data_IF_489663326009
#
_entry.id   IF_489663326009
#
_cell.length_a   1.000
_cell.length_b   1.000
_cell.length_c   1.000
_cell.angle_alpha   90.00
_cell.angle_beta   90.00
_cell.angle_gamma   90.00
#
_symmetry.space_group_name_H-M   'P 1'
#
loop_
_entity.id
_entity.type
_entity.pdbx_description
1 polymer ?
#
# COMPACT_ATOMS: atom_id res chain seq x y z
N UNK A 1 -6.47 -7.10 1.28
CA UNK A 1 -4.73 -7.83 2.09
C UNK A 1 -3.88 -6.63 2.66
N UNK A 2 -3.36 -6.47 3.69
CA UNK A 2 -2.62 -5.17 4.24
C UNK A 2 -1.26 -5.46 3.97
N UNK A 3 -0.97 -4.15 3.60
CA UNK A 3 1.14 -3.90 3.03
C UNK A 3 1.58 -2.67 4.05
N UNK A 4 2.49 -3.54 5.10
CA UNK A 4 2.78 -2.52 5.83
C UNK A 4 4.06 -1.59 5.27
N UNK A 5 4.03 -0.39 5.20
CA UNK A 5 4.83 0.50 4.57
C UNK A 5 6.15 0.97 5.82
N UNK A 6 6.67 1.29 5.73
CA UNK A 6 8.38 1.88 6.54
C UNK A 6 8.84 2.51 5.78
N UNK A 7 9.54 3.65 7.06
CA UNK A 7 10.61 4.67 6.67
C UNK A 7 10.10 5.47 5.48
N UNK A 8 8.99 6.05 5.94
CA UNK A 8 8.41 7.15 5.49
C UNK A 8 8.70 8.79 6.06
N UNK A 9 8.72 9.98 5.80
CA UNK A 9 8.99 10.98 6.21
C UNK A 9 7.73 11.08 7.17
N UNK A 10 7.56 11.86 8.49
CA UNK A 10 7.04 12.15 9.40
C UNK A 10 5.84 13.20 8.96
N UNK A 11 6.13 13.45 8.51
CA UNK A 11 5.62 14.78 7.72
C UNK A 11 4.60 14.97 6.66
N UNK A 12 4.95 13.44 5.91
CA UNK A 12 4.45 12.72 4.49
C UNK A 12 3.04 13.24 4.45
N UNK A 13 2.06 14.07 3.48
CA UNK A 13 0.82 14.13 3.46
C UNK A 13 0.13 12.81 3.14
N UNK A 14 -1.21 12.65 3.52
CA UNK A 14 -2.19 11.57 2.86
C UNK A 14 -2.16 11.74 1.34
N UNK A 15 -2.18 13.07 0.57
CA UNK A 15 -2.23 12.94 -0.47
C UNK A 15 -0.80 12.47 -1.46
N UNK A 16 0.22 12.76 -0.48
CA UNK A 16 1.43 12.68 -1.26
C UNK A 16 1.86 10.80 -1.24
N UNK A 17 1.12 10.40 -0.31
CA UNK A 17 1.18 8.60 -0.07
C UNK A 17 0.18 8.32 -1.36
N UNK A 18 -0.97 9.31 -1.17
CA UNK A 18 -1.77 8.68 -3.01
C UNK A 18 -0.97 8.54 -3.93
N UNK A 19 0.06 9.70 -4.20
CA UNK A 19 0.55 9.89 -5.41
C UNK A 19 1.97 8.97 -5.65
N UNK A 20 2.31 8.96 -4.34
CA UNK A 20 3.57 8.02 -4.41
C UNK A 20 3.26 6.39 -5.05
N UNK A 21 2.15 6.19 -4.14
CA UNK A 21 1.77 4.66 -4.27
C UNK A 21 0.62 4.82 -5.48
N UNK A 22 0.38 5.41 -6.33
CA UNK A 22 -0.47 5.21 -7.62
C UNK A 22 -0.32 4.66 -8.55
N UNK A 23 0.66 5.31 -9.08
CA UNK A 23 1.46 4.12 -10.54
C UNK A 23 1.95 2.74 -10.11
N UNK A 24 2.83 2.67 -8.79
CA UNK A 24 3.09 1.58 -8.27
C UNK A 24 1.93 0.44 -8.49
N UNK A 25 0.99 0.46 -8.26
CA UNK A 25 -0.35 -0.07 -7.51
C UNK A 25 -1.06 -0.61 -9.01
N UNK A 26 -1.39 0.98 -9.63
CA UNK A 26 -2.08 0.39 -11.13
C UNK A 26 -1.24 -0.49 -11.95
N UNK A 27 0.02 -0.60 -11.81
CA UNK A 27 1.13 -1.19 -12.95
C UNK A 27 0.96 -3.10 -12.09
N UNK A 28 0.55 -2.78 -11.46
CA UNK A 28 0.21 -4.00 -10.85
C UNK A 28 -1.40 -4.10 -10.61
N UNK A 29 -1.95 -3.73 -11.35
CA UNK A 29 -3.56 -3.92 -11.37
C UNK A 29 -4.37 -4.11 -10.26
N UNK A 30 -3.95 -3.08 -9.66
CA UNK A 30 -4.33 -2.77 -7.93
C UNK A 30 -4.88 -1.14 -8.35
N UNK A 31 -6.55 -1.49 -8.32
CA UNK A 31 -7.39 -0.17 -8.22
C UNK A 31 -8.36 0.15 -6.98
N UNK A 32 -8.37 -0.43 -6.61
CA UNK A 32 -9.26 -0.17 -4.96
C UNK A 32 -8.63 -0.71 -4.05
N UNK A 33 -7.88 0.56 -3.06
CA UNK A 33 -6.63 0.25 -2.09
C UNK A 33 -7.14 1.56 -1.02
N UNK A 34 -6.72 1.26 -0.27
CA UNK A 34 -7.07 2.29 0.97
C UNK A 34 -5.19 2.70 1.74
N UNK A 35 -5.40 3.85 2.24
CA UNK A 35 -3.97 4.80 2.88
C UNK A 35 -4.30 4.59 4.52
N UNK A 36 -3.81 3.75 4.90
CA UNK A 36 -4.05 4.56 6.18
C UNK A 36 -2.68 5.04 6.97
N UNK A 37 -2.59 6.34 6.97
CA UNK A 37 -1.45 6.88 7.76
C UNK A 37 -0.96 6.93 9.14
N UNK A 38 -0.17 6.51 10.19
CA UNK A 38 -0.21 6.06 11.08
C UNK A 38 1.05 7.03 12.05
N UNK A 39 0.06 8.11 12.50
CA UNK A 39 0.46 9.82 13.22
C UNK A 39 1.68 9.26 13.52
N UNK A 40 2.82 10.27 13.57
CA UNK A 40 4.33 10.46 14.04
C UNK A 40 5.39 9.48 13.93
N UNK A 41 4.57 7.84 13.00
CA UNK A 41 5.70 6.90 13.47
C UNK A 41 6.67 6.87 12.00
N UNK A 42 6.66 7.35 10.70
CA UNK A 42 6.79 6.94 9.40
C UNK A 42 6.49 5.65 9.16
N UNK A 43 5.05 5.18 9.55
CA UNK A 43 4.47 4.58 8.82
C UNK A 43 2.94 4.37 8.01
N UNK A 44 2.50 4.10 7.25
CA UNK A 44 1.35 3.22 6.64
C UNK A 44 1.16 2.03 6.58
N UNK A 45 -0.43 1.58 6.23
CA UNK A 45 -0.60 0.63 5.88
C UNK A 45 -1.62 1.08 4.28
N UNK A 46 -1.29 0.04 3.29
CA UNK A 46 -2.33 -0.01 2.34
C UNK A 46 -2.83 -1.55 2.30
N UNK A 47 -4.51 -0.71 2.77
CA UNK A 47 -5.29 -1.98 2.71
C UNK A 47 -5.89 -2.50 0.82
N UNK A 48 -5.26 -3.07 0.36
CA UNK A 48 -5.38 -3.44 -1.23
C UNK A 48 -6.75 -4.57 -0.98
N UNK A 49 -7.65 -4.16 -1.81
CA UNK A 49 -8.96 -5.18 -2.05
C UNK A 49 -8.92 -6.09 -2.56
N UNK A 50 -8.17 -6.29 -4.05
CA UNK A 50 -7.82 -7.60 -4.91
C UNK A 50 -6.26 -8.27 -4.22
N UNK A 51 -6.69 -9.27 -3.61
CA UNK A 51 -5.37 -10.38 -2.64
C UNK A 51 -4.29 -10.54 -3.85
N UNK A 52 -4.87 -10.74 -4.69
CA UNK A 52 -3.83 -11.36 -6.29
C UNK A 52 -3.31 -10.62 -6.61
N UNK A 53 -3.51 -9.08 -6.80
CA UNK A 53 -3.33 -7.92 -7.26
C UNK A 53 -2.22 -7.33 -6.51
N UNK A 54 -2.51 -7.78 -5.05
CA UNK A 54 -1.54 -7.42 -3.82
C UNK A 54 -0.29 -8.27 -3.99
N UNK A 55 -0.49 -9.32 -4.35
CA UNK A 55 0.93 -10.52 -4.44
C UNK A 55 1.36 -9.97 -5.19
N UNK A 56 0.83 -9.30 -6.42
CA UNK A 56 2.12 -9.18 -7.68
C UNK A 56 2.84 -7.93 -7.18
N UNK A 57 1.87 -7.10 -7.01
CA UNK A 57 2.44 -5.95 -6.03
C UNK A 57 3.73 -5.78 -5.10
N UNK A 58 3.49 -6.71 -3.97
CA UNK A 58 4.54 -7.21 -3.35
C UNK A 58 5.44 -8.37 -3.92
N UNK A 59 5.31 -8.89 -4.38
CA UNK A 59 6.67 -9.71 -5.33
C UNK A 59 7.95 -8.36 -6.33
N UNK A 60 7.01 -7.45 -6.73
CA UNK A 60 7.65 -6.34 -7.62
C UNK A 60 8.30 -5.57 -6.42
N UNK A 61 7.57 -5.34 -5.40
CA UNK A 61 7.63 -3.85 -4.96
C UNK A 61 8.34 -3.75 -3.25
N UNK A 62 7.65 -4.64 -2.65
CA UNK A 62 7.99 -5.92 -1.43
C UNK A 62 9.32 -6.48 -1.22
N UNK A 63 9.27 -6.62 -0.34
CA UNK A 63 10.53 -7.33 0.78
C UNK A 63 10.01 -8.57 1.86
N UNK A 64 10.05 -9.65 1.52
CA UNK A 64 9.57 -10.53 2.34
C UNK A 64 10.01 -10.31 3.54
N UNK A 65 8.90 -11.10 4.35
CA UNK A 65 8.79 -10.68 6.46
C UNK A 65 10.06 -11.03 6.75
N UNK A 66 10.20 -10.12 7.87
CA UNK A 66 11.93 -10.53 8.97
C UNK A 66 13.05 -10.52 7.38
N UNK A 67 13.15 -10.11 6.81
CA UNK A 67 14.27 -9.56 5.89
C UNK A 67 14.99 -8.86 6.06
N UNK A 68 16.20 -8.80 6.56
CA UNK A 68 17.43 -8.18 6.90
C UNK A 68 17.00 -6.21 6.20
N UNK A 69 17.50 -5.55 7.34
CA UNK A 69 17.19 -4.11 6.83
C UNK A 69 17.71 -3.21 5.45
N UNK A 70 18.80 -4.33 5.04
CA UNK A 70 19.56 -3.56 4.16
C UNK A 70 18.61 -4.59 2.46
N UNK A 71 17.94 -5.73 3.07
CA UNK A 71 17.48 -6.00 1.87
C UNK A 71 16.67 -4.89 0.85
N UNK A 72 16.47 -5.52 -0.35
CA UNK A 72 15.70 -4.51 -1.26
C UNK A 72 14.83 -5.10 -2.07
N UNK A 73 14.03 -4.04 -2.73
CA UNK A 73 12.80 -5.30 -3.32
C UNK A 73 13.09 -5.10 -4.59
N UNK A 74 12.80 -6.08 -5.73
CA UNK A 74 13.36 -5.70 -7.11
C UNK A 74 13.09 -4.43 -7.78
N UNK A 75 11.88 -3.85 -7.52
CA UNK A 75 11.74 -2.07 -7.55
C UNK A 75 11.80 -1.53 -6.91
N UNK A 76 12.14 -0.18 -6.60
CA UNK A 76 11.90 0.97 -5.71
C UNK A 76 11.17 1.69 -5.17
N UNK A 77 10.62 2.12 -4.77
CA UNK A 77 9.59 3.66 -4.23
C UNK A 77 10.56 4.03 -3.68
N UNK A 78 11.18 5.12 -4.11
CA UNK A 78 11.45 6.32 -3.47
C UNK A 78 10.97 7.49 -3.35
N UNK A 79 10.72 8.10 -1.85
CA UNK A 79 10.58 9.13 -1.31
C UNK A 79 11.45 10.23 -0.53
N UNK A 80 11.52 11.61 -1.36
CA UNK A 80 12.32 12.47 -0.67
C UNK A 80 14.10 11.67 -0.12
N UNK A 81 14.57 10.91 -1.18
CA UNK A 81 15.63 10.69 -1.44
C UNK A 81 15.90 9.26 -0.39
N UNK A 82 14.60 8.61 0.16
CA UNK A 82 14.63 7.36 1.29
C UNK A 82 13.98 6.76 0.23
N UNK A 83 14.34 5.33 0.38
CA UNK A 83 13.85 4.40 -0.21
C UNK A 83 12.57 3.62 0.95
N UNK A 84 11.42 3.71 -0.14
CA UNK A 84 9.98 3.25 1.47
C UNK A 84 10.43 1.51 1.52
N UNK A 85 10.19 0.66 2.41
CA UNK A 85 9.98 -0.66 2.70
C UNK A 85 8.58 -1.00 3.05
N UNK A 86 8.46 -1.78 1.91
CA UNK A 86 6.92 -2.80 2.10
C UNK A 86 7.26 -4.10 1.81
N UNK A 87 6.38 -4.56 2.98
CA UNK A 87 6.39 -5.92 3.82
C UNK A 87 4.44 -6.44 3.90
N UNK A 88 4.42 -7.27 3.45
CA UNK A 88 2.89 -8.13 4.13
C UNK A 88 2.98 -8.07 5.78
N UNK A 89 1.71 -6.79 5.82
CA UNK A 89 1.43 -7.04 7.09
C UNK A 89 1.15 -8.25 7.76
N UNK A 90 1.25 -8.78 8.40
CA UNK A 90 1.54 -10.13 9.69
C UNK A 90 -0.19 -9.91 10.20
N UNK A 91 -0.91 -9.03 10.19
CA UNK A 91 -2.60 -8.67 10.46
C UNK A 91 -2.81 -8.23 9.40
N UNK A 92 -4.53 -9.17 9.88
CA UNK A 92 -5.26 -9.14 8.43
C UNK A 92 -5.92 -7.62 8.87
N UNK A 93 -6.55 -7.33 7.37
CA UNK A 93 -7.12 -5.98 7.44
C UNK A 93 -8.52 -6.12 8.14
N UNK A 94 -8.90 -4.80 8.77
CA UNK A 94 -10.05 -4.53 9.86
C UNK A 94 -11.39 -4.72 8.87
N UNK A 95 -12.34 -5.44 8.91
CA UNK A 95 -13.38 -5.61 8.34
C UNK A 95 -14.45 -3.85 7.93
N UNK A 96 -14.14 -3.42 8.72
CA UNK A 96 -14.52 -1.85 8.39
C UNK A 96 -13.81 -1.66 7.32
N UNK A 97 -12.30 -1.63 6.96
CA UNK A 97 -11.10 -1.30 6.17
C UNK A 97 -12.29 -2.12 4.79
N UNK A 98 -12.49 -3.16 4.94
CA UNK A 98 -12.65 -4.34 4.00
C UNK A 98 -14.00 -3.31 3.20
N UNK A 99 -14.95 -3.11 4.07
CA UNK A 99 -16.23 -2.94 3.72
C UNK A 99 -16.13 -1.49 3.23
N UNK A 100 -15.92 -0.70 3.67
CA UNK A 100 -15.55 0.08 2.97
C UNK A 100 -14.93 0.57 1.25
N UNK A 101 -13.99 0.20 1.42
CA UNK A 101 -13.50 -0.58 0.21
C UNK A 101 -14.51 -1.02 -0.81
N UNK A 102 -14.96 -1.88 -0.22
CA UNK A 102 -15.83 -2.85 -0.92
C UNK A 102 -17.14 -1.79 -1.83
N UNK A 103 -17.23 -0.77 -0.61
CA UNK A 103 -18.65 0.27 -0.74
C UNK A 103 -17.74 1.20 -1.87
N UNK A 104 -17.10 1.73 -1.73
CA UNK A 104 -16.28 2.51 -2.76
C UNK A 104 -16.03 1.77 -4.14
N UNK A 105 -16.00 0.51 -4.11
CA UNK A 105 -15.68 -0.15 -5.39
C UNK A 105 -16.76 -0.32 -6.15
N UNK A 106 -17.99 -0.62 -5.39
CA UNK A 106 -19.63 -0.66 -6.06
C UNK A 106 -20.11 0.34 -6.26
N UNK A 107 -19.41 1.60 -6.27
CA UNK A 107 -20.46 2.54 -6.53
C UNK A 107 -19.85 3.18 -7.34
N UNK A 108 -18.05 3.06 -7.67
CA UNK A 108 -17.31 3.35 -8.80
C UNK A 108 -17.53 2.75 -10.30
N UNK A 109 -18.67 1.07 -10.01
CA UNK A 109 -19.24 0.57 -10.89
C UNK A 109 -20.30 1.08 -10.95
N UNK A 110 -21.18 1.43 -10.46
CA UNK A 110 -22.34 2.36 -10.11
C UNK A 110 -22.41 3.01 -11.42
N UNK A 111 -21.54 4.21 -11.24
CA UNK A 111 -21.44 5.58 -11.92
C UNK A 111 -20.41 5.03 -13.25
N UNK A 112 -19.90 4.09 -13.73
CA UNK A 112 -19.40 3.72 -14.91
C UNK A 112 -20.65 2.84 -15.73
N UNK A 113 -21.51 2.54 -15.54
CA UNK A 113 -22.99 2.31 -16.30
C UNK A 113 -24.28 3.05 -16.08
#
# INVERSE_FOLDING_TARGET
>A
MDVFCSRLPHHILHAQLQRLFAGPLNDCGVYDFHIEKLPNKGLAIITILDVNAGQVFLSRYGVPNASPHNQMALMRISYAGKFVRLERSNREPTDLAIQSLRYMANERTRARL
#
